data_IF_999909495443
#
_entry.id   IF_999909495443
#
_cell.length_a   1.000
_cell.length_b   1.000
_cell.length_c   1.000
_cell.angle_alpha   90.00
_cell.angle_beta   90.00
_cell.angle_gamma   90.00
#
_symmetry.space_group_name_H-M   'P 1'
#
loop_
_entity.id
_entity.type
_entity.pdbx_description
1 polymer ?
#
# COMPACT_ATOMS: atom_id res chain seq x y z
N UNK A 1 13.39 -8.17 -0.31
CA UNK A 1 12.09 -8.84 0.22
C UNK A 1 12.29 -7.77 1.59
N UNK A 2 11.37 -7.00 1.86
CA UNK A 2 11.31 -6.43 3.17
C UNK A 2 10.26 -7.68 4.51
N UNK A 3 10.83 -8.38 5.34
CA UNK A 3 10.39 -8.97 6.07
C UNK A 3 9.74 -8.25 7.03
N UNK A 4 8.71 -9.01 6.76
CA UNK A 4 7.50 -8.62 8.47
C UNK A 4 7.70 -7.75 9.06
N UNK A 5 6.86 -6.34 8.93
CA UNK A 5 6.05 -5.94 9.56
C UNK A 5 5.40 -6.06 11.03
N UNK A 6 5.77 -6.30 11.78
CA UNK A 6 5.25 -6.68 13.53
C UNK A 6 4.90 -6.10 14.21
N UNK A 7 3.98 -5.46 14.69
CA UNK A 7 2.95 -4.93 15.90
C UNK A 7 3.21 -3.76 16.34
N UNK A 8 2.52 -2.65 16.70
CA UNK A 8 1.78 -1.97 17.75
C UNK A 8 1.71 -0.32 17.56
N UNK A 9 1.39 0.28 16.94
CA UNK A 9 0.52 1.40 18.42
C UNK A 9 -0.60 2.30 17.62
N UNK A 10 -1.19 2.64 18.47
CA UNK A 10 -2.31 3.53 17.94
C UNK A 10 -2.16 5.52 18.33
N UNK A 11 -2.16 6.03 17.51
CA UNK A 11 -2.82 7.61 17.89
C UNK A 11 -3.26 8.85 17.02
N UNK A 12 -4.01 9.75 16.89
CA UNK A 12 -5.21 9.70 16.32
C UNK A 12 -5.40 9.93 14.39
N UNK A 13 -6.39 9.77 13.87
CA UNK A 13 -6.67 10.11 12.73
C UNK A 13 -5.80 10.40 11.74
N UNK A 14 -4.85 11.38 11.93
CA UNK A 14 -3.05 11.59 10.70
C UNK A 14 -2.75 10.24 10.48
N UNK A 15 -2.04 9.51 11.56
CA UNK A 15 -1.07 8.13 11.51
C UNK A 15 -1.71 7.07 10.96
N UNK A 16 -2.91 6.58 10.59
CA UNK A 16 -4.05 5.33 9.95
C UNK A 16 -3.80 5.54 8.61
N UNK A 17 -3.88 6.97 8.02
CA UNK A 17 -3.59 7.07 6.51
C UNK A 17 -2.94 6.57 6.21
N UNK A 18 -1.56 7.40 6.75
CA UNK A 18 -0.09 7.05 6.36
C UNK A 18 0.43 5.18 6.13
N UNK A 19 -0.18 4.73 7.45
CA UNK A 19 -0.07 3.31 7.47
C UNK A 19 -0.88 2.36 6.48
N UNK A 20 -2.08 3.07 5.97
CA UNK A 20 -2.81 2.39 4.75
C UNK A 20 -2.09 2.82 3.26
N UNK A 21 -1.86 4.00 3.30
CA UNK A 21 -0.59 4.38 2.03
C UNK A 21 0.44 3.74 2.09
N UNK A 22 0.92 3.57 3.22
CA UNK A 22 2.12 2.79 3.67
C UNK A 22 1.92 1.32 2.87
N UNK A 23 0.73 0.70 2.98
CA UNK A 23 0.55 -0.75 2.62
C UNK A 23 -0.07 -1.12 1.10
N UNK A 24 -0.41 0.66 0.86
CA UNK A 24 -1.22 0.45 -0.56
C UNK A 24 0.25 0.39 -1.55
N UNK A 25 1.67 1.39 -1.05
CA UNK A 25 2.98 1.43 -1.72
C UNK A 25 3.49 -0.11 -2.07
N UNK A 26 3.31 -0.97 -0.31
CA UNK A 26 4.12 -2.14 -0.47
C UNK A 26 3.34 -3.30 -1.46
N UNK A 27 1.79 -3.15 -1.64
CA UNK A 27 1.15 -3.63 -2.49
C UNK A 27 1.73 -3.70 -3.98
N UNK A 28 1.59 -2.74 -4.19
CA UNK A 28 2.62 -2.25 -5.32
C UNK A 28 3.46 -2.60 -5.82
N UNK A 29 4.67 -3.08 -4.94
CA UNK A 29 6.16 -3.34 -5.10
C UNK A 29 5.64 -4.71 -5.20
N UNK A 30 5.28 -5.12 -4.57
CA UNK A 30 4.87 -7.22 -4.41
C UNK A 30 4.34 -7.07 -5.89
N UNK A 31 3.51 -6.48 -6.43
CA UNK A 31 2.69 -7.00 -8.12
C UNK A 31 3.96 -6.20 -8.87
N UNK A 32 4.71 -5.40 -8.76
CA UNK A 32 5.74 -5.44 -9.57
C UNK A 32 6.91 -6.57 -9.95
N UNK A 33 7.24 -6.87 -8.52
CA UNK A 33 7.50 -8.62 -8.12
C UNK A 33 7.26 -9.49 -8.51
N UNK A 34 5.73 -9.57 -9.10
CA UNK A 34 5.10 -10.73 -9.44
C UNK A 34 4.63 -11.48 -8.38
N UNK A 35 4.64 -11.06 -6.71
CA UNK A 35 4.14 -11.85 -5.81
C UNK A 35 3.00 -11.60 -5.83
N UNK A 36 2.16 -11.97 -6.25
CA UNK A 36 0.91 -11.58 -6.04
C UNK A 36 0.02 -12.18 -4.73
N UNK A 37 0.70 -13.08 -4.42
CA UNK A 37 -0.19 -13.41 -2.76
C UNK A 37 0.65 -12.77 -1.89
N UNK A 38 1.64 -11.92 -1.41
CA UNK A 38 1.81 -10.73 -0.81
C UNK A 38 1.19 -9.85 -0.80
N UNK A 39 0.83 -9.36 -3.01
CA UNK A 39 0.31 -8.14 -3.17
C UNK A 39 -0.86 -8.24 -2.04
N UNK A 40 -1.64 -9.50 -2.27
CA UNK A 40 -2.88 -9.59 -1.88
C UNK A 40 -3.13 -8.78 0.10
N UNK A 41 -2.03 -9.85 0.43
CA UNK A 41 -2.06 -9.51 1.84
C UNK A 41 -1.58 -7.83 1.96
N UNK A 42 -0.86 -7.45 1.26
CA UNK A 42 -0.72 -5.78 1.83
C UNK A 42 -2.21 -4.80 1.23
N UNK A 43 -2.74 -5.45 0.33
CA UNK A 43 -3.89 -4.92 -0.06
C UNK A 43 -5.19 -4.57 0.87
N UNK A 44 -5.41 -6.02 1.47
CA UNK A 44 -5.94 -5.97 2.77
C UNK A 44 -5.72 -4.96 4.18
N UNK A 45 -4.31 -5.19 3.97
CA UNK A 45 -4.04 -3.98 5.31
C UNK A 45 -3.97 -2.54 4.72
N UNK A 46 -3.80 -2.33 3.47
CA UNK A 46 -4.01 -0.64 3.14
C UNK A 46 -5.97 -0.50 2.89
N UNK A 47 -6.63 -1.55 2.88
CA UNK A 47 -8.12 -1.37 3.01
C UNK A 47 -8.86 -1.11 1.73
N UNK A 48 -7.96 -1.40 0.72
CA UNK A 48 -8.12 -1.19 -0.73
C UNK A 48 -8.12 -2.45 -1.41
N UNK A 49 -8.95 -2.60 -2.39
CA UNK A 49 -8.99 -4.23 -3.42
C UNK A 49 -7.85 -3.79 -4.18
N UNK A 50 -7.72 -4.95 -4.56
CA UNK A 50 -6.37 -5.36 -5.53
C UNK A 50 -6.44 -4.66 -6.91
N UNK A 51 -5.78 -3.71 -7.51
CA UNK A 51 -5.60 -2.96 -8.49
C UNK A 51 -5.84 -3.90 -9.49
N UNK A 52 -6.56 -3.69 -10.53
CA UNK A 52 -6.96 -4.49 -11.94
C UNK A 52 -6.19 -3.61 -13.15
N UNK A 53 -5.57 -2.44 -12.98
CA UNK A 53 -5.08 -1.27 -13.84
C UNK A 53 -3.21 -1.94 -13.65
N UNK A 54 -2.81 -1.31 -15.00
CA UNK A 54 -1.66 -1.78 -15.19
C UNK A 54 -0.79 -1.13 -14.51
N UNK A 55 0.94 -1.54 -13.69
CA UNK A 55 1.30 -1.08 -13.01
C UNK A 55 2.01 0.41 -12.99
N UNK A 56 2.13 0.83 -14.34
CA UNK A 56 1.72 2.29 -14.87
C UNK A 56 0.74 3.38 -14.27
N UNK A 57 -0.42 2.90 -14.32
CA UNK A 57 -1.43 3.71 -13.68
C UNK A 57 -1.65 3.22 -12.19
N UNK A 58 -1.61 2.27 -12.00
CA UNK A 58 -1.57 1.93 -10.24
C UNK A 58 -0.30 3.59 -9.71
N UNK A 59 1.01 3.21 -9.91
CA UNK A 59 2.17 4.19 -9.82
C UNK A 59 1.49 5.10 -9.52
N UNK A 60 1.37 5.86 -10.76
CA UNK A 60 0.16 7.15 -11.12
C UNK A 60 -0.46 7.61 -10.12
N UNK A 61 -1.14 6.32 -9.63
CA UNK A 61 -2.79 7.23 -8.55
C UNK A 61 -1.92 7.33 -6.95
N UNK A 62 -0.93 6.26 -6.99
CA UNK A 62 -0.39 6.53 -5.64
C UNK A 62 0.42 7.48 -5.47
N UNK A 63 0.84 7.79 -6.04
CA UNK A 63 1.77 9.24 -6.21
C UNK A 63 1.15 10.30 -6.41
N UNK A 64 0.10 10.62 -7.09
CA UNK A 64 -1.31 11.56 -6.66
C UNK A 64 -1.71 11.61 -5.58
N UNK A 65 -1.86 10.67 -4.58
CA UNK A 65 -2.76 10.21 -3.50
C UNK A 65 -1.79 10.67 -2.20
N UNK A 66 -0.49 10.14 -2.08
CA UNK A 66 0.84 10.80 -1.40
C UNK A 66 0.79 11.99 -1.47
N UNK A 67 0.80 12.83 -3.17
CA UNK A 67 1.52 14.21 -2.87
C UNK A 67 -0.16 15.23 -2.42
N UNK A 68 -0.87 14.36 -2.68
CA UNK A 68 -2.28 15.44 -1.55
C UNK A 68 -2.70 15.34 -0.72
N UNK A 69 -1.29 15.22 0.00
CA UNK A 69 -1.40 14.92 1.18
C UNK A 69 -0.46 15.88 2.27
N UNK A 70 0.05 16.72 1.36
CA UNK A 70 1.21 17.56 1.70
C UNK A 70 0.45 19.23 1.14
#
# INVERSE_FOLDING_TARGET
>A
MWYTASRRAASPLGHMASLRDYAWVHAYLHRVEGDLGNARYWYRRSGRSESTQSLTEERQQITQALLKQF
#
